data_IF_593878132329
#
_entry.id   IF_593878132329
#
_cell.length_a   1.000
_cell.length_b   1.000
_cell.length_c   1.000
_cell.angle_alpha   90.00
_cell.angle_beta   90.00
_cell.angle_gamma   90.00
#
_symmetry.space_group_name_H-M   'P 1'
#
loop_
_entity.id
_entity.type
_entity.pdbx_description
1 polymer ?
#
# COMPACT_ATOMS: atom_id res chain seq x y z
N UNK A 1 2.53 -17.15 28.97
CA UNK A 1 2.44 -16.95 27.44
C UNK A 1 1.18 -17.15 26.45
N UNK A 2 0.27 -16.02 26.80
CA UNK A 2 -1.13 -15.98 26.37
C UNK A 2 -0.81 -16.52 24.53
N UNK A 3 -1.38 -17.75 24.22
CA UNK A 3 -1.53 -18.33 22.44
C UNK A 3 -1.89 -17.78 21.91
N UNK A 4 -1.89 -15.81 21.41
CA UNK A 4 -2.32 -15.40 20.19
C UNK A 4 -2.41 -16.09 18.65
N UNK A 5 -3.40 -16.38 18.64
CA UNK A 5 -3.72 -17.51 17.87
C UNK A 5 -3.30 -16.92 16.63
N UNK A 6 -2.43 -16.90 15.58
CA UNK A 6 -2.29 -16.35 14.37
C UNK A 6 -3.12 -16.77 13.48
N UNK A 7 -3.93 -15.87 13.26
CA UNK A 7 -5.49 -15.63 12.73
C UNK A 7 -4.96 -14.98 10.72
N UNK A 8 -5.15 -15.39 9.84
CA UNK A 8 -5.52 -14.54 9.18
C UNK A 8 -6.33 -13.65 8.69
N UNK A 9 -6.16 -12.21 8.50
CA UNK A 9 -7.15 -10.84 8.60
C UNK A 9 -8.51 -11.16 8.01
N UNK A 10 -8.95 -10.48 9.12
CA UNK A 10 -10.79 -10.97 8.49
C UNK A 10 -10.66 -9.96 7.24
N UNK A 11 -11.63 -11.14 6.03
CA UNK A 11 -11.85 -10.38 4.96
C UNK A 11 -10.89 -10.15 3.94
N UNK A 12 -9.37 -10.91 3.85
CA UNK A 12 -8.36 -10.91 3.39
C UNK A 12 -8.79 -11.62 2.08
N UNK A 13 -9.40 -12.74 1.95
CA UNK A 13 -9.69 -13.18 0.39
C UNK A 13 -10.87 -12.85 -0.33
N UNK A 14 -11.50 -12.10 0.05
CA UNK A 14 -12.08 -10.92 -0.45
C UNK A 14 -11.65 -10.05 -1.37
N UNK A 15 -10.74 -9.64 -1.28
CA UNK A 15 -9.92 -8.66 -2.26
C UNK A 15 -8.45 -9.32 -2.98
N UNK A 16 -8.41 -9.09 -4.63
CA UNK A 16 -7.45 -9.30 -5.17
C UNK A 16 -6.19 -9.96 -4.40
N UNK A 17 -5.06 -9.83 -4.92
CA UNK A 17 -3.88 -10.05 -4.48
C UNK A 17 -3.19 -8.92 -4.72
N UNK A 18 -3.10 -8.37 -6.17
CA UNK A 18 -3.11 -6.93 -6.37
C UNK A 18 -3.30 -6.58 -7.29
N UNK A 19 -3.35 -5.11 -7.61
CA UNK A 19 -3.85 -4.55 -8.96
C UNK A 19 -2.93 -4.30 -10.07
N UNK A 20 -3.30 -3.67 -11.15
CA UNK A 20 -2.61 -3.18 -12.09
C UNK A 20 -1.63 -2.42 -11.89
N UNK A 21 -0.38 -1.90 -12.57
CA UNK A 21 0.41 -0.36 -12.54
C UNK A 21 -0.76 0.64 -12.84
N UNK A 22 -0.23 1.77 -11.59
CA UNK A 22 -1.05 2.51 -11.76
C UNK A 22 0.24 3.22 -12.99
N UNK A 23 -0.02 3.40 -14.35
CA UNK A 23 0.20 3.94 -15.30
C UNK A 23 1.30 5.75 -15.51
N UNK A 24 2.15 5.96 -15.82
CA UNK A 24 2.68 7.33 -15.09
C UNK A 24 3.12 7.42 -13.74
N UNK A 25 3.27 6.65 -13.32
CA UNK A 25 3.48 6.71 -11.40
C UNK A 25 4.58 5.56 -11.48
N UNK A 26 5.08 5.51 -10.02
CA UNK A 26 6.14 4.27 -9.72
C UNK A 26 5.18 3.30 -9.01
N UNK A 27 4.01 3.10 -8.68
CA UNK A 27 3.31 2.24 -7.81
C UNK A 27 2.40 1.48 -8.37
N UNK A 28 2.88 0.24 -7.75
CA UNK A 28 1.52 -0.81 -7.84
C UNK A 28 1.07 -0.76 -6.18
N UNK A 29 0.12 -1.57 -6.27
CA UNK A 29 -0.90 -1.68 -5.42
C UNK A 29 -1.18 -3.87 -4.68
N UNK A 30 -1.18 -3.96 -3.71
CA UNK A 30 -1.60 -5.01 -3.08
C UNK A 30 -1.98 -5.40 -1.56
N UNK A 31 -2.68 -6.28 -1.12
CA UNK A 31 -3.38 -6.65 -0.23
C UNK A 31 -1.80 -6.92 0.36
N UNK A 32 -2.15 -7.27 1.69
CA UNK A 32 -0.79 -7.98 2.72
C UNK A 32 -0.58 -9.01 2.48
N UNK A 33 0.46 -9.38 1.69
CA UNK A 33 1.55 -10.88 1.50
C UNK A 33 1.35 -11.38 3.08
N UNK A 34 1.47 -12.85 2.89
CA UNK A 34 1.17 -13.32 4.26
C UNK A 34 2.41 -14.54 4.36
N UNK A 35 3.03 -14.39 5.24
CA UNK A 35 4.03 -15.71 6.16
C UNK A 35 3.13 -16.88 5.20
N UNK A 36 4.17 -17.67 4.83
CA UNK A 36 4.03 -18.99 5.10
C UNK A 36 3.20 -19.88 6.04
N UNK A 37 3.30 -19.63 7.17
CA UNK A 37 2.54 -20.26 8.03
C UNK A 37 1.57 -19.87 8.36
N UNK A 38 1.16 -18.35 7.99
CA UNK A 38 -0.61 -18.22 7.99
C UNK A 38 -0.99 -18.59 6.90
N UNK A 39 -0.38 -18.52 5.70
CA UNK A 39 -1.07 -19.05 4.22
C UNK A 39 -1.48 -20.61 4.48
N UNK A 40 -0.72 -21.45 4.86
CA UNK A 40 -1.18 -22.58 5.57
C UNK A 40 -2.78 -23.06 6.20
N UNK A 41 -3.23 -21.99 6.42
CA UNK A 41 -4.47 -22.10 7.72
C UNK A 41 -5.57 -21.29 6.11
N UNK A 42 -5.22 -21.55 5.14
CA UNK A 42 -6.31 -21.20 3.54
C UNK A 42 -6.29 -22.64 3.11
N UNK A 43 -7.34 -22.81 3.56
CA UNK A 43 -7.35 -24.28 2.81
C UNK A 43 -7.11 -24.33 1.16
N UNK A 44 -7.11 -23.40 0.12
CA UNK A 44 -6.75 -23.64 -1.28
C UNK A 44 -5.93 -22.81 -1.65
N UNK A 45 -4.37 -23.40 -2.21
CA UNK A 45 -3.48 -22.89 -2.20
C UNK A 45 -3.77 -21.94 -3.47
N UNK A 46 -4.02 -21.85 -4.48
CA UNK A 46 -4.13 -21.20 -5.20
C UNK A 46 -4.46 -19.19 -4.83
N UNK A 47 -4.92 -19.34 -3.44
CA UNK A 47 -5.34 -18.05 -2.59
C UNK A 47 -4.11 -17.61 -1.96
N UNK A 48 -3.17 -18.45 -1.73
CA UNK A 48 -1.75 -18.31 -0.87
C UNK A 48 -1.45 -16.93 -1.69
N UNK A 49 -0.78 -15.98 -0.71
CA UNK A 49 -0.33 -14.39 -1.92
C UNK A 49 0.88 -14.57 -0.31
N UNK A 50 2.22 -14.96 -0.25
CA UNK A 50 3.22 -14.37 0.26
C UNK A 50 4.09 -13.54 0.03
N UNK A 51 4.89 -12.92 0.36
CA UNK A 51 6.03 -12.01 -0.40
C UNK A 51 6.44 -12.04 -1.17
N UNK A 52 7.34 -14.12 -1.37
CA UNK A 52 7.76 -13.91 -3.09
C UNK A 52 6.66 -13.91 -4.13
N UNK A 53 5.97 -14.59 -3.56
CA UNK A 53 4.28 -14.38 -4.92
C UNK A 53 4.31 -12.75 -5.10
N UNK A 54 3.97 -12.19 -4.46
CA UNK A 54 4.13 -10.84 -4.74
C UNK A 54 5.17 -10.44 -5.58
N UNK A 55 6.54 -10.52 -5.00
CA UNK A 55 7.67 -10.64 -6.20
C UNK A 55 7.37 -10.91 -7.32
N UNK A 56 7.31 -11.97 -7.38
CA UNK A 56 7.15 -12.83 -8.75
C UNK A 56 5.59 -12.30 -9.66
N UNK A 57 4.39 -11.99 -9.17
CA UNK A 57 3.56 -11.56 -9.91
C UNK A 57 3.99 -10.02 -10.44
N UNK A 58 4.28 -9.52 -9.32
CA UNK A 58 5.44 -8.08 -9.95
C UNK A 58 5.93 -8.25 -11.54
N UNK A 59 7.24 -9.13 -11.20
CA UNK A 59 7.97 -9.91 -12.45
C UNK A 59 7.50 -10.02 -13.85
N UNK A 60 6.39 -10.91 -13.32
CA UNK A 60 5.46 -11.10 -14.34
C UNK A 60 4.65 -10.42 -15.42
N UNK A 61 4.48 -9.27 -14.63
CA UNK A 61 3.95 -8.04 -15.41
C UNK A 61 5.33 -7.23 -16.18
N UNK A 62 6.61 -7.78 -16.51
CA UNK A 62 7.63 -6.99 -16.93
C UNK A 62 8.46 -5.94 -15.65
N UNK A 63 7.77 -5.96 -14.71
CA UNK A 63 8.35 -4.49 -13.92
C UNK A 63 9.01 -5.36 -12.42
N UNK A 64 9.90 -4.47 -11.77
CA UNK A 64 11.10 -5.15 -11.15
C UNK A 64 10.31 -4.66 -9.84
N UNK A 65 10.36 -5.54 -8.90
CA UNK A 65 9.55 -4.50 -7.67
C UNK A 65 10.86 -4.13 -6.69
N UNK A 66 11.39 -3.17 -6.47
CA UNK A 66 12.28 -2.65 -5.18
C UNK A 66 12.49 -1.99 -3.69
N UNK A 67 11.37 -1.72 -4.17
CA UNK A 67 10.62 -1.02 -2.88
C UNK A 67 9.10 -1.73 -2.01
N UNK A 68 8.95 -1.90 -1.21
CA UNK A 68 7.96 -2.14 -0.50
C UNK A 68 7.22 -1.07 0.62
N UNK A 69 6.29 -0.95 0.74
CA UNK A 69 5.63 0.38 1.21
C UNK A 69 4.48 -0.24 2.23
N UNK A 70 4.80 -0.54 3.49
CA UNK A 70 4.20 -1.39 4.33
C UNK A 70 3.43 -0.49 5.76
N UNK A 71 1.82 -0.39 5.33
CA UNK A 71 0.93 0.70 6.01
C UNK A 71 0.36 -0.01 7.15
N UNK A 72 0.58 -1.46 7.49
CA UNK A 72 -0.14 -1.95 8.65
C UNK A 72 0.63 -2.38 9.79
N UNK A 73 0.11 -1.56 10.87
CA UNK A 73 0.19 -1.37 12.26
C UNK A 73 -0.26 -2.54 13.24
N UNK A 74 0.87 -3.73 12.55
CA UNK A 74 1.24 -5.14 12.58
C UNK A 74 2.28 -5.83 12.00
N UNK A 75 3.22 -6.37 12.82
CA UNK A 75 4.51 -7.10 11.99
C UNK A 75 4.28 -8.78 12.01
N UNK A 76 2.80 -9.20 12.28
CA UNK A 76 2.83 -10.22 12.46
C UNK A 76 2.18 -11.34 11.16
N UNK A 77 2.25 -10.32 10.28
CA UNK A 77 1.89 -11.12 8.61
C UNK A 77 3.00 -11.34 7.91
N UNK A 78 4.23 -11.05 7.90
CA UNK A 78 5.44 -11.20 7.08
C UNK A 78 6.34 -10.45 8.04
N UNK A 79 8.07 -11.41 7.53
CA UNK A 79 9.14 -10.75 8.22
C UNK A 79 9.65 -9.83 7.15
N UNK A 80 9.54 -8.82 7.07
CA UNK A 80 10.36 -7.62 6.21
C UNK A 80 11.83 -8.50 5.22
N UNK A 81 12.72 -9.63 5.99
CA UNK A 81 13.86 -10.18 5.84
C UNK A 81 13.26 -10.66 4.72
N UNK A 82 12.17 -11.20 4.48
CA UNK A 82 11.88 -12.00 2.93
C UNK A 82 12.19 -11.07 1.56
N UNK A 83 11.85 -9.96 1.87
CA UNK A 83 12.21 -9.14 0.64
C UNK A 83 13.23 -8.54 0.66
N UNK A 84 13.94 -8.29 1.69
CA UNK A 84 15.78 -7.33 1.93
C UNK A 84 16.42 -8.80 1.67
N UNK A 85 16.05 -9.90 1.67
CA UNK A 85 16.71 -11.06 1.00
C UNK A 85 17.27 -11.21 -0.52
N UNK A 86 16.08 -10.50 -1.43
CA UNK A 86 15.77 -9.95 -2.51
C UNK A 86 16.06 -8.70 -3.04
N UNK A 87 16.81 -8.27 -2.32
CA UNK A 87 17.55 -6.85 -2.38
C UNK A 87 16.15 -6.21 -2.80
N UNK A 88 15.17 -5.87 -2.03
CA UNK A 88 13.84 -4.97 -2.03
C UNK A 88 13.41 -4.76 -0.74
N UNK A 89 13.77 -2.99 -0.76
CA UNK A 89 13.79 -2.22 0.09
C UNK A 89 12.35 -2.64 0.72
N UNK A 90 12.12 -2.54 2.27
CA UNK A 90 11.12 -1.85 2.50
C UNK A 90 10.92 -1.10 3.81
N UNK A 91 9.99 -0.27 3.98
CA UNK A 91 9.77 1.15 4.93
C UNK A 91 8.58 0.65 5.98
N UNK A 92 8.39 0.63 6.13
CA UNK A 92 6.88 0.27 7.51
C UNK A 92 6.64 1.33 7.77
N UNK A 93 5.35 2.35 7.58
CA UNK A 93 5.08 3.26 8.35
C UNK A 93 3.52 2.78 8.78
N UNK A 94 3.04 2.43 9.89
CA UNK A 94 2.21 2.04 10.57
C UNK A 94 1.53 2.64 11.09
N UNK A 95 -0.27 2.50 10.77
CA UNK A 95 -1.36 3.19 10.76
C UNK A 95 -2.79 2.66 11.55
N UNK A 96 -3.05 3.23 12.74
CA UNK A 96 -4.38 2.73 13.03
C UNK A 96 -5.35 3.55 13.20
N UNK A 97 -6.10 3.79 12.06
CA UNK A 97 -7.38 4.58 12.76
C UNK A 97 -7.87 4.39 14.13
N UNK A 98 -8.39 3.21 14.63
CA UNK A 98 -8.95 2.91 15.87
C UNK A 98 -8.28 4.22 16.70
N UNK A 99 -6.87 4.03 17.27
CA UNK A 99 -6.30 4.71 18.15
C UNK A 99 -5.81 6.24 17.71
N UNK A 100 -6.28 6.67 16.34
CA UNK A 100 -5.56 7.61 16.10
C UNK A 100 -6.60 9.05 16.59
N UNK A 101 -8.45 8.63 16.88
CA UNK A 101 -9.32 9.63 17.48
C UNK A 101 -10.14 9.49 18.14
N UNK A 102 -9.95 8.16 19.08
CA UNK A 102 -11.17 7.40 19.85
C UNK A 102 -12.16 6.76 19.27
N UNK A 103 -11.47 6.11 18.20
CA UNK A 103 -12.90 5.18 17.15
C UNK A 103 -13.85 6.28 16.62
N UNK A 104 -13.24 7.50 15.98
CA UNK A 104 -13.86 8.48 14.87
C UNK A 104 -13.31 8.20 14.10
N UNK A 105 -13.38 8.76 12.43
CA UNK A 105 -12.97 8.51 11.34
C UNK A 105 -11.80 9.80 11.23
N UNK A 106 -10.21 8.94 11.86
CA UNK A 106 -9.09 9.28 12.02
C UNK A 106 -8.69 9.66 10.09
N UNK A 107 -8.32 10.62 10.08
CA UNK A 107 -7.09 10.85 8.64
C UNK A 107 -5.73 10.64 9.19
N UNK A 108 -4.64 9.93 8.42
CA UNK A 108 -3.65 9.92 8.93
C UNK A 108 -2.82 11.31 9.26
N UNK A 109 -2.51 11.04 10.55
CA UNK A 109 -1.43 12.44 10.90
C UNK A 109 -0.38 13.24 10.07
N UNK A 110 -0.24 14.54 9.82
CA UNK A 110 0.57 15.14 8.96
C UNK A 110 1.82 14.38 8.86
N UNK A 111 2.56 14.31 10.12
CA UNK A 111 3.53 13.55 9.99
C UNK A 111 4.21 11.64 9.46
N UNK A 112 2.92 11.22 9.37
CA UNK A 112 2.72 9.94 9.08
C UNK A 112 2.58 9.80 7.37
N UNK A 113 2.62 11.22 7.16
CA UNK A 113 1.64 11.67 5.57
C UNK A 113 3.22 11.56 5.53
N UNK A 114 3.88 12.81 5.71
CA UNK A 114 5.32 13.17 5.59
C UNK A 114 6.42 11.84 5.17
N UNK A 115 6.46 10.99 6.14
CA UNK A 115 6.93 9.57 6.13
C UNK A 115 6.76 8.91 5.02
N UNK A 116 5.66 8.98 4.25
CA UNK A 116 5.57 7.95 3.16
C UNK A 116 5.63 9.40 1.52
N UNK A 117 5.82 10.42 1.97
CA UNK A 117 6.28 11.56 0.89
C UNK A 117 7.47 11.26 0.80
N UNK A 118 8.33 11.38 1.88
CA UNK A 118 9.87 10.94 1.58
C UNK A 118 10.41 9.52 1.15
N UNK A 119 9.74 8.60 1.89
CA UNK A 119 10.05 7.53 1.13
C UNK A 119 9.90 6.90 -0.13
N UNK A 120 8.82 7.69 -0.77
CA UNK A 120 8.75 7.91 -2.48
C UNK A 120 9.81 8.86 -3.13
N UNK A 121 9.76 9.73 -2.70
CA UNK A 121 10.85 11.00 -3.37
C UNK A 121 12.21 10.17 -3.19
N UNK A 122 12.41 10.05 -2.27
CA UNK A 122 14.12 8.89 -2.00
C UNK A 122 13.55 7.51 -3.28
N UNK A 123 13.02 7.37 -3.31
CA UNK A 123 13.13 6.22 -4.24
C UNK A 123 12.94 6.76 -5.87
N UNK A 124 11.95 7.69 -5.97
CA UNK A 124 12.30 8.16 -7.35
C UNK A 124 13.43 9.54 -7.96
N UNK A 125 14.08 9.46 -6.60
CA UNK A 125 15.01 10.25 -6.98
C UNK A 125 16.30 9.47 -7.24
N UNK A 126 16.40 8.13 -6.59
CA UNK A 126 17.43 7.46 -6.62
C UNK A 126 16.86 5.98 -7.88
N UNK A 127 16.00 6.23 -8.21
CA UNK A 127 15.45 5.21 -9.22
C UNK A 127 15.22 5.81 -10.40
N UNK A 128 15.56 5.99 -11.63
CA UNK A 128 15.72 6.34 -13.10
C UNK A 128 14.76 5.32 -14.21
N UNK A 129 14.79 4.15 -13.56
CA UNK A 129 14.79 2.71 -14.28
C UNK A 129 12.84 2.85 -14.10
N UNK A 130 12.45 2.84 -15.35
CA UNK A 130 10.86 3.08 -15.70
C UNK A 130 10.31 1.85 -15.20
N UNK A 131 10.73 0.37 -15.23
CA UNK A 131 10.40 -0.57 -15.03
C UNK A 131 10.47 -0.89 -13.18
N UNK A 132 11.32 -0.15 -12.24
CA UNK A 132 11.43 0.05 -11.12
C UNK A 132 10.02 0.40 -10.49
N UNK A 133 9.64 -0.17 -9.43
CA UNK A 133 8.09 -0.19 -8.71
C UNK A 133 8.19 -0.20 -7.00
N UNK A 134 7.36 0.71 -6.74
CA UNK A 134 7.14 0.65 -5.65
C UNK A 134 5.72 -0.09 -5.50
N UNK A 135 5.66 -1.54 -4.78
CA UNK A 135 4.68 -1.98 -4.03
C UNK A 135 4.13 -0.98 -2.81
N UNK A 136 2.67 -0.59 -2.16
CA UNK A 136 2.22 0.17 -1.50
C UNK A 136 1.09 -0.90 -1.10
N UNK A 137 1.62 -1.23 0.07
CA UNK A 137 -0.23 -2.14 0.68
C UNK A 137 -0.35 -1.92 2.62
N UNK A 138 -1.45 -1.99 2.35
CA UNK A 138 -2.19 -2.17 3.92
C UNK A 138 -2.68 -3.50 4.10
N UNK A 139 -3.55 -4.37 5.32
CA UNK A 139 -4.29 -4.85 5.29
C UNK A 139 -4.55 -5.62 3.85
N UNK A 140 -5.51 -4.94 3.15
CA UNK A 140 -6.76 -5.54 1.96
C UNK A 140 -6.26 -4.73 0.84
N UNK A 141 -5.54 -4.04 1.08
CA UNK A 141 -4.49 -2.52 0.10
C UNK A 141 -5.77 -2.14 -0.78
N UNK A 142 -6.70 -1.34 -0.11
CA UNK A 142 -7.99 -0.33 -0.68
C UNK A 142 -7.46 0.55 0.05
N UNK A 143 -8.04 1.00 1.51
CA UNK A 143 -8.43 2.11 1.89
C UNK A 143 -7.41 2.91 2.09
N UNK A 144 -6.55 2.70 3.19
CA UNK A 144 -5.30 3.22 3.69
C UNK A 144 -4.43 3.38 2.18
N UNK A 145 -4.12 2.41 1.47
CA UNK A 145 -3.60 2.14 0.06
C UNK A 145 -3.65 3.14 -0.75
N UNK A 146 -4.94 3.80 -1.43
CA UNK A 146 -5.61 4.28 -2.10
C UNK A 146 -5.48 6.48 -1.58
N UNK A 147 -5.43 6.12 0.01
CA UNK A 147 -5.59 7.13 0.01
C UNK A 147 -4.28 8.00 0.52
N UNK A 148 -3.38 7.39 0.66
CA UNK A 148 -1.73 7.38 0.93
C UNK A 148 -1.11 7.73 -0.79
N UNK A 149 -1.30 7.13 -1.55
CA UNK A 149 -1.06 7.27 -3.13
C UNK A 149 -2.13 8.24 -3.77
N UNK A 150 -3.00 8.45 -3.47
CA UNK A 150 -4.16 9.41 -4.32
C UNK A 150 -3.37 11.25 -3.37
N UNK A 151 -3.05 10.96 -2.02
CA UNK A 151 -2.26 12.08 -1.19
C UNK A 151 -1.66 12.71 -2.14
N UNK A 152 -0.45 11.93 -2.10
CA UNK A 152 0.91 11.94 -2.58
C UNK A 152 0.67 12.66 -3.78
N UNK A 153 -0.09 12.13 -5.02
CA UNK A 153 -0.15 12.54 -6.31
C UNK A 153 -0.74 14.13 -6.11
N UNK A 154 -2.00 14.57 -5.43
CA UNK A 154 -2.50 15.58 -5.52
C UNK A 154 -1.54 16.79 -5.18
N UNK A 155 -0.99 16.48 -3.87
CA UNK A 155 -0.16 17.25 -3.01
C UNK A 155 1.61 17.45 -3.59
N UNK A 156 2.38 15.70 -3.92
CA UNK A 156 3.57 16.40 -4.33
C UNK A 156 3.48 16.15 -6.29
N UNK A 157 2.67 15.75 -6.84
CA UNK A 157 2.61 15.71 -8.20
C UNK A 157 1.63 16.44 -8.69
N UNK A 158 0.76 17.14 -8.07
CA UNK A 158 -0.05 18.20 -8.39
C UNK A 158 -1.26 17.64 -9.41
N UNK A 159 -1.71 16.48 -9.13
CA UNK A 159 -2.56 15.47 -9.51
C UNK A 159 -4.21 16.57 -9.48
N UNK A 160 -4.73 16.28 -10.30
CA UNK A 160 -6.32 16.63 -9.99
C UNK A 160 -6.68 15.58 -9.07
N UNK A 161 -7.65 15.93 -7.75
CA UNK A 161 -7.73 15.25 -7.21
C UNK A 161 -8.61 13.39 -7.48
N UNK A 162 -10.04 14.33 -8.07
CA UNK A 162 -11.10 13.45 -9.09
C UNK A 162 -10.29 12.24 -9.83
N UNK A 163 -8.87 12.51 -10.74
CA UNK A 163 -8.18 11.88 -11.54
C UNK A 163 -7.39 11.04 -10.93
N UNK A 164 -7.32 11.64 -9.48
CA UNK A 164 -6.13 10.27 -8.66
C UNK A 164 -6.84 8.96 -8.17
N UNK A 165 -7.91 9.67 -7.79
CA UNK A 165 -8.44 8.99 -7.28
C UNK A 165 -9.83 7.77 -8.36
N UNK A 166 -9.67 8.05 -9.45
CA UNK A 166 -10.16 6.96 -10.63
C UNK A 166 -9.27 6.40 -11.11
N UNK A 167 -8.08 6.70 -11.36
CA UNK A 167 -6.83 6.10 -11.38
C UNK A 167 -6.49 5.09 -10.47
N UNK A 168 -6.82 5.23 -9.14
CA UNK A 168 -6.70 4.49 -7.84
C UNK A 168 -7.64 3.36 -8.20
N UNK A 169 -8.67 3.52 -8.30
CA UNK A 169 -9.90 2.50 -8.26
C UNK A 169 -9.92 2.10 -9.46
N UNK A 170 -9.72 2.07 -10.61
CA UNK A 170 -10.11 1.22 -11.53
C UNK A 170 -8.59 0.50 -11.78
N UNK A 171 -7.27 0.96 -11.50
CA UNK A 171 -6.07 0.02 -11.48
C UNK A 171 -6.33 -0.78 -10.16
N UNK A 172 -6.90 -0.58 -8.90
CA UNK A 172 -6.56 -1.43 -7.77
C UNK A 172 -8.13 -2.24 -7.81
N UNK A 173 -8.97 -1.99 -8.60
CA UNK A 173 -10.53 -2.77 -8.96
C UNK A 173 -11.42 -3.09 -7.57
N UNK A 174 -11.00 -2.00 -6.46
CA UNK A 174 -12.00 -2.00 -5.09
C UNK A 174 -11.32 -0.32 -5.06
N UNK A 175 -13.30 0.10 -4.56
CA UNK A 175 -13.75 1.51 -4.16
C UNK A 175 -12.89 1.57 -2.72
N UNK A 176 -12.50 2.80 -2.29
CA UNK A 176 -12.51 3.15 -1.10
C UNK A 176 -13.67 3.30 -0.13
N UNK A 177 -13.80 2.40 0.28
CA UNK A 177 -15.28 2.37 1.02
C UNK A 177 -15.22 3.65 2.56
N UNK A 178 -13.99 4.22 2.55
CA UNK A 178 -13.86 5.15 3.89
C UNK A 178 -14.19 6.77 3.25
N UNK A 179 -15.13 6.73 3.00
CA UNK A 179 -15.98 7.91 2.91
C UNK A 179 -15.04 9.59 3.37
N UNK A 180 -14.38 9.64 4.78
CA UNK A 180 -13.59 10.55 4.98
C UNK A 180 -12.73 10.56 4.20
N UNK A 181 -11.47 9.53 3.79
CA UNK A 181 -10.32 9.57 2.45
C UNK A 181 -10.46 10.28 1.66
N UNK A 182 -12.03 9.71 0.96
CA UNK A 182 -11.95 10.36 -0.24
C UNK A 182 -12.60 11.68 -0.19
N UNK A 183 -13.54 12.23 0.86
CA UNK A 183 -13.66 13.80 0.98
C UNK A 183 -12.64 14.46 1.27
N UNK A 184 -11.83 13.95 1.83
CA UNK A 184 -9.81 14.48 2.31
C UNK A 184 -9.32 14.31 0.97
N UNK A 185 -9.07 13.83 0.20
CA UNK A 185 -8.95 13.25 -1.24
C UNK A 185 -9.27 14.80 -2.22
N UNK A 186 -10.66 14.72 -1.73
CA UNK A 186 -11.67 15.72 -3.54
C UNK A 186 -11.31 17.13 -2.61
N UNK A 187 -10.72 17.24 -1.22
CA UNK A 187 -10.96 18.35 -0.40
C UNK A 187 -9.43 19.08 -1.34
N UNK A 188 -8.34 18.53 -1.25
CA UNK A 188 -7.31 18.90 -1.56
C UNK A 188 -6.92 19.95 -2.39
N UNK A 189 -6.08 20.67 -2.35
CA UNK A 189 -5.74 21.50 -3.70
C UNK A 189 -4.69 21.24 -3.88
N UNK A 190 -4.21 21.28 -4.65
CA UNK A 190 -2.84 21.03 -5.36
C UNK A 190 -1.82 22.16 -4.46
N UNK A 191 -0.92 21.80 -3.72
CA UNK A 191 -0.06 22.69 -2.68
C UNK A 191 0.61 24.03 -4.33
N UNK A 192 0.10 24.81 -4.01
CA UNK A 192 0.92 26.19 -4.57
C UNK A 192 2.56 26.11 -4.16
N UNK A 193 3.12 25.04 -4.97
CA UNK A 193 4.55 24.82 -4.66
C UNK A 193 5.31 26.40 -5.09
N UNK A 194 5.26 26.76 -4.26
CA UNK A 194 6.47 28.15 -3.67
C UNK A 194 7.53 27.84 -4.45
N UNK A 195 7.89 27.90 -5.26
CA UNK A 195 9.25 28.18 -6.22
C UNK A 195 10.85 28.04 -5.61
#
# INVERSE_FOLDING_TARGET
MSNVQEKIPKGWLAYSKHGEPLLGTPFICSKCPLKKTLCKKINCEANWFTPNDLKCAIQSLGLRLRLVISLTATDRYYDPSEFLKNGIDVVRIPFNFYRSNNGKDGLPPADVMEKFYEAVDNFTHRNRDPSSVICVHCTHGVNRTGYFICKYLVERKGWNPQKALELFISTRGHEISKEAFVKDILKTTASSSSR
#
